data_IF_038308059880
#
_entry.id   IF_038308059880
#
_cell.length_a   1.000
_cell.length_b   1.000
_cell.length_c   1.000
_cell.angle_alpha   90.00
_cell.angle_beta   90.00
_cell.angle_gamma   90.00
#
_symmetry.space_group_name_H-M   'P 1'
#
loop_
_entity.id
_entity.type
_entity.pdbx_description
1 polymer ?
#
# COMPACT_ATOMS: atom_id res chain seq x y z
N UNK A 1 -43.90 -5.41 -0.53
CA UNK A 1 -42.54 -4.46 0.64
C UNK A 1 -41.74 -5.26 0.92
N UNK A 2 -41.26 -6.28 1.24
CA UNK A 2 -40.42 -6.80 1.86
C UNK A 2 -39.23 -7.36 1.39
N UNK A 3 -39.42 -7.38 0.01
CA UNK A 3 -38.07 -8.28 -0.50
C UNK A 3 -37.41 -6.92 -1.12
N UNK A 4 -38.18 -5.83 -1.09
CA UNK A 4 -37.22 -4.46 -1.36
C UNK A 4 -35.71 -3.91 -0.66
N UNK A 5 -36.42 -4.42 0.78
CA UNK A 5 -35.26 -4.01 1.72
C UNK A 5 -34.29 -5.01 1.31
N UNK A 6 -34.33 -6.15 1.28
CA UNK A 6 -33.23 -7.15 1.31
C UNK A 6 -32.26 -6.57 0.43
N UNK A 7 -32.96 -6.46 -1.33
CA UNK A 7 -32.35 -6.14 -2.17
C UNK A 7 -31.58 -5.09 -2.17
N UNK A 8 -31.95 -3.67 -1.38
CA UNK A 8 -30.61 -2.67 -0.75
C UNK A 8 -29.73 -2.97 -0.05
N UNK A 9 -29.87 -3.72 0.98
CA UNK A 9 -29.14 -4.20 1.66
C UNK A 9 -28.15 -5.06 1.00
N UNK A 10 -28.47 -6.16 0.24
CA UNK A 10 -27.75 -6.82 -0.15
C UNK A 10 -26.62 -5.98 -1.82
N UNK A 11 -27.14 -4.51 -1.90
CA UNK A 11 -26.30 -3.74 -3.09
C UNK A 11 -25.44 -3.02 -2.27
N UNK A 12 -25.66 -2.57 -0.85
CA UNK A 12 -24.77 -1.71 -0.29
C UNK A 12 -23.44 -2.74 0.35
N UNK A 13 -23.83 -4.09 0.63
CA UNK A 13 -22.97 -5.07 1.18
C UNK A 13 -21.87 -5.54 -0.30
N UNK A 14 -22.92 -5.16 -1.32
CA UNK A 14 -21.40 -5.50 -2.46
C UNK A 14 -20.49 -3.86 -2.91
N UNK A 15 -21.18 -3.05 -3.09
CA UNK A 15 -20.27 -1.44 -2.76
C UNK A 15 -19.22 -1.29 -1.86
N UNK A 16 -20.05 -1.78 -0.95
CA UNK A 16 -18.76 -1.73 0.62
C UNK A 16 -17.46 -2.83 0.22
N UNK A 17 -18.04 -4.06 -0.05
CA UNK A 17 -16.46 -5.06 -0.73
C UNK A 17 -15.96 -4.59 -2.22
N UNK A 18 -16.61 -4.03 -2.71
CA UNK A 18 -16.05 -3.50 -4.06
C UNK A 18 -14.88 -2.22 -3.53
N UNK A 19 -15.41 -1.52 -2.15
CA UNK A 19 -14.59 -0.49 -2.10
C UNK A 19 -13.48 -1.03 -1.28
N UNK A 20 -13.71 -1.76 -0.27
CA UNK A 20 -12.35 -2.24 0.12
C UNK A 20 -11.61 -2.95 -0.51
N UNK A 21 -12.21 -3.73 -1.85
CA UNK A 21 -11.50 -4.38 -3.47
C UNK A 21 -10.28 -3.08 -3.93
N UNK A 22 -11.05 -2.30 -3.97
CA UNK A 22 -10.26 -0.98 -4.77
C UNK A 22 -9.48 -0.76 -3.76
N UNK A 23 -9.36 -0.48 -2.39
CA UNK A 23 -8.07 -0.09 -1.39
C UNK A 23 -7.16 -0.93 -1.21
N UNK A 24 -7.95 -2.12 -1.92
CA UNK A 24 -6.35 -3.32 -1.79
C UNK A 24 -6.16 -3.30 -3.08
N UNK A 25 -6.42 -3.18 -3.95
CA UNK A 25 -5.44 -2.82 -5.80
C UNK A 25 -4.55 -1.73 -5.53
N UNK A 26 -5.01 -0.24 -4.62
CA UNK A 26 -3.81 0.67 -4.59
C UNK A 26 -2.60 0.24 -3.74
N UNK A 27 -2.58 -0.79 -3.50
CA UNK A 27 -1.46 -1.42 -2.81
C UNK A 27 -0.32 -2.22 -4.20
N UNK A 28 -0.63 -1.29 -5.33
CA UNK A 28 0.32 -1.38 -6.18
C UNK A 28 1.71 -0.14 -6.07
N UNK A 29 2.43 -1.63 -5.12
CA UNK A 29 3.95 -1.19 -4.82
C UNK A 29 4.19 -0.22 -4.18
N UNK A 30 2.91 -0.14 -3.16
CA UNK A 30 3.84 1.23 -2.09
C UNK A 30 5.28 0.99 -1.66
N UNK A 31 5.70 2.27 -2.21
CA UNK A 31 7.66 2.01 -1.68
C UNK A 31 8.05 2.02 -0.83
N UNK A 32 8.71 2.11 0.17
CA UNK A 32 9.32 2.11 1.44
C UNK A 32 9.72 3.65 1.85
N UNK A 33 8.78 3.90 2.69
CA UNK A 33 9.20 5.39 3.30
C UNK A 33 10.69 5.53 4.53
N UNK A 34 10.76 6.75 4.80
CA UNK A 34 11.92 6.42 6.11
C UNK A 34 11.86 5.58 7.19
N UNK A 35 13.19 4.94 7.45
CA UNK A 35 12.97 3.98 8.23
C UNK A 35 12.42 2.73 7.84
N UNK A 36 11.52 2.46 7.02
CA UNK A 36 11.23 1.36 6.61
C UNK A 36 12.26 0.27 5.87
N UNK A 37 11.94 -1.17 6.69
CA UNK A 37 12.69 -2.48 6.21
C UNK A 37 12.67 -2.76 4.63
N UNK A 38 13.91 -2.32 3.95
CA UNK A 38 14.17 -2.78 3.06
C UNK A 38 14.98 -3.79 2.90
N UNK A 39 14.85 -4.86 1.55
CA UNK A 39 15.89 -6.05 0.95
C UNK A 39 15.02 -6.92 0.02
N UNK A 40 14.99 -8.11 0.41
CA UNK A 40 15.00 -9.00 -0.93
C UNK A 40 13.47 -9.36 -0.45
N UNK A 41 12.05 -9.17 -1.37
CA UNK A 41 11.19 -9.64 -0.71
C UNK A 41 10.31 -8.52 0.01
N UNK A 42 11.05 -7.60 0.03
CA UNK A 42 10.27 -6.11 0.36
C UNK A 42 10.32 -5.19 -0.49
N UNK A 43 9.36 -4.15 -0.59
CA UNK A 43 9.13 -2.67 -1.79
C UNK A 43 10.36 -2.23 -1.56
N UNK A 44 10.47 -1.54 -2.91
CA UNK A 44 11.64 -0.58 -3.22
C UNK A 44 11.45 0.69 -2.19
N UNK A 45 12.87 1.18 -1.61
CA UNK A 45 12.72 2.86 -1.34
C UNK A 45 11.49 3.64 -2.60
N UNK A 46 11.03 4.56 -1.45
CA UNK A 46 10.25 5.68 -2.46
C UNK A 46 11.43 6.68 -3.18
N UNK A 47 11.29 7.57 -3.71
CA UNK A 47 12.36 8.31 -4.33
C UNK A 47 12.65 9.40 -3.02
N UNK A 48 14.03 9.45 -3.13
CA UNK A 48 14.40 10.09 -1.84
C UNK A 48 14.64 9.12 -1.04
N UNK A 49 14.43 8.46 -1.11
CA UNK A 49 15.10 6.76 0.02
C UNK A 49 16.16 6.42 -0.81
N UNK A 50 17.45 5.77 -0.43
CA UNK A 50 17.84 4.53 -0.83
C UNK A 50 18.14 3.39 0.54
N UNK A 51 18.07 2.31 0.38
CA UNK A 51 18.54 0.90 0.77
C UNK A 51 19.59 1.32 1.60
N UNK A 52 19.81 1.07 2.74
CA UNK A 52 21.04 1.28 3.90
C UNK A 52 21.48 -0.29 3.81
N UNK A 53 22.70 -0.62 2.90
CA UNK A 53 23.39 -2.20 3.24
C UNK A 53 23.43 -2.09 4.72
N UNK A 54 24.00 -0.78 5.55
CA UNK A 54 23.85 -1.57 7.11
C UNK A 54 23.25 -1.76 8.00
N UNK A 55 21.98 -0.79 7.76
CA UNK A 55 20.70 -0.89 8.59
C UNK A 55 19.81 -1.67 7.73
N UNK A 56 19.49 -2.00 6.79
CA UNK A 56 18.08 -2.89 5.94
C UNK A 56 17.25 -1.84 6.16
N UNK A 57 17.05 -0.61 5.73
CA UNK A 57 16.12 0.08 6.03
C UNK A 57 16.06 1.33 5.23
N UNK A 58 15.30 1.91 4.66
CA UNK A 58 15.20 3.17 3.82
C UNK A 58 15.91 4.56 4.73
N UNK A 59 17.15 5.07 4.05
CA UNK A 59 17.32 6.23 4.41
C UNK A 59 17.49 7.05 3.83
N UNK A 60 17.81 8.84 3.84
CA UNK A 60 17.50 9.62 3.02
C UNK A 60 18.40 9.31 2.19
N UNK A 61 18.33 10.01 0.65
CA UNK A 61 19.42 9.89 -0.18
C UNK A 61 20.23 11.02 0.38
N UNK A 62 21.27 10.62 0.64
CA UNK A 62 22.74 11.71 0.61
C UNK A 62 23.08 12.10 -0.73
N UNK A 63 23.10 13.63 -1.18
CA UNK A 63 23.97 14.01 -1.79
C UNK A 63 25.25 13.89 -2.18
N UNK A 64 25.23 12.27 -2.50
CA UNK A 64 26.61 11.94 -3.03
C UNK A 64 26.81 10.52 -3.17
N UNK A 65 25.79 9.75 -2.92
CA UNK A 65 26.20 8.24 -3.50
C UNK A 65 25.58 8.21 -4.57
N UNK A 66 26.23 7.99 -5.75
CA UNK A 66 26.27 7.53 -6.84
C UNK A 66 27.04 6.63 -7.05
#
# INVERSE_FOLDING_TARGET
>A
MKTSVLFVIFGLALLFCLSFADELEDTGRQCGEFMWKCGAGKPTCCSGYDCSPTWKWCVLKSPGRR
#
